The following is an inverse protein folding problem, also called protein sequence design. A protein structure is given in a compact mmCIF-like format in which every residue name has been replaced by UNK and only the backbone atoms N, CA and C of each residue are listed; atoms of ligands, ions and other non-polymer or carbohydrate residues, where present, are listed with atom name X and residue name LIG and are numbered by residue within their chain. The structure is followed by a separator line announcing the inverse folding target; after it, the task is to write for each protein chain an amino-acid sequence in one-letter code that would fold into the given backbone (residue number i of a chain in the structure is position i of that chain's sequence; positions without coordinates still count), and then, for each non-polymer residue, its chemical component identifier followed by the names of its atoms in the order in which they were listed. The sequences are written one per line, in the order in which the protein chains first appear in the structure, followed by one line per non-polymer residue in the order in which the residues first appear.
data_IF_586300254248
#
_entry.id   IF_586300254248
#
_cell.length_a   1.000
_cell.length_b   1.000
_cell.length_c   1.000
_cell.angle_alpha   90.00
_cell.angle_beta   90.00
_cell.angle_gamma   90.00
#
_symmetry.space_group_name_H-M   'P 1'
#
loop_
_entity.id
_entity.type
_entity.pdbx_description
1 polymer ?
#
# COMPACT_ATOMS: atom_id res chain seq x y z
N UNK A 1 7.53 -4.95 11.63
CA UNK A 1 7.06 -5.07 10.18
C UNK A 1 6.54 -5.68 9.53
N UNK A 2 5.73 -5.81 8.98
CA UNK A 2 5.61 -7.45 8.13
C UNK A 2 5.80 -7.83 7.40
N UNK A 3 7.26 -8.05 7.28
CA UNK A 3 7.99 -8.73 6.18
C UNK A 3 7.50 -9.79 5.09
N UNK A 4 6.79 -10.41 6.05
CA UNK A 4 6.17 -11.88 5.41
C UNK A 4 5.41 -11.48 3.96
N UNK A 5 4.24 -9.77 4.32
CA UNK A 5 3.41 -9.91 2.78
C UNK A 5 4.29 -9.19 1.62
N UNK A 6 3.99 -9.91 0.96
CA UNK A 6 4.85 -8.89 -0.60
C UNK A 6 3.84 -9.16 -2.00
N UNK A 7 4.16 -7.83 -2.10
CA UNK A 7 3.39 -8.20 -3.95
C UNK A 7 4.37 -7.21 -4.65
N UNK A 8 4.20 -7.87 -6.18
CA UNK A 8 4.32 -7.66 -7.01
C UNK A 8 4.07 -5.69 -7.92
N UNK A 9 5.13 -5.23 -7.97
CA UNK A 9 4.75 -3.46 -8.14
C UNK A 9 3.68 -3.39 -8.90
N UNK A 10 4.19 -3.82 -10.19
CA UNK A 10 3.37 -3.47 -11.36
C UNK A 10 1.79 -4.04 -11.38
N UNK A 11 1.79 -5.24 -10.38
CA UNK A 11 0.10 -6.17 -10.15
C UNK A 11 -0.67 -5.00 -9.45
N UNK A 12 0.11 -4.19 -8.72
CA UNK A 12 -0.21 -3.33 -7.32
C UNK A 12 -0.55 -1.98 -8.55
N UNK A 13 0.05 -1.57 -9.37
CA UNK A 13 -0.21 -0.12 -9.68
C UNK A 13 -1.51 -0.68 -10.74
N UNK A 14 -1.44 -1.67 -11.49
CA UNK A 14 -1.89 -1.95 -12.61
C UNK A 14 -3.47 -2.04 -11.46
N UNK A 15 -3.99 -2.58 -10.60
CA UNK A 15 -5.02 -2.47 -9.55
C UNK A 15 -6.09 -1.09 -9.50
N UNK A 16 -4.42 -0.55 -9.02
CA UNK A 16 -4.64 0.84 -8.75
C UNK A 16 -4.80 1.72 -10.00
N UNK A 17 -4.77 1.23 -11.33
CA UNK A 17 -5.18 2.22 -12.16
C UNK A 17 -6.46 1.93 -12.89
N UNK A 18 -7.15 0.74 -12.76
CA UNK A 18 -8.15 0.25 -13.07
C UNK A 18 -9.16 0.39 -12.19
N UNK A 19 -8.72 0.41 -10.61
CA UNK A 19 -9.57 1.24 -9.54
C UNK A 19 -10.25 2.55 -10.24
N UNK A 20 -9.23 3.44 -10.64
CA UNK A 20 -9.34 4.98 -10.86
C UNK A 20 -9.82 4.93 -12.01
N UNK A 21 -9.55 4.24 -13.07
CA UNK A 21 -10.54 4.04 -14.51
C UNK A 21 -12.14 3.85 -14.01
N UNK A 22 -12.48 2.98 -13.16
CA UNK A 22 -13.69 2.16 -12.64
C UNK A 22 -14.41 3.15 -12.13
N UNK A 23 -13.60 4.39 -11.11
CA UNK A 23 -14.67 5.53 -10.07
C UNK A 23 -14.55 6.63 -11.25
N UNK A 24 -14.16 7.03 -12.14
CA UNK A 24 -13.82 7.64 -12.97
C UNK A 24 -12.69 9.15 -12.27
N UNK A 25 -11.72 8.53 -11.71
CA UNK A 25 -10.50 9.20 -10.81
C UNK A 25 -9.51 9.64 -11.56
N UNK A 26 -8.55 10.31 -11.45
CA UNK A 26 -8.10 10.92 -12.00
C UNK A 26 -6.36 9.74 -11.55
N UNK A 27 -5.74 8.74 -12.75
CA UNK A 27 -4.32 8.08 -12.66
C UNK A 27 -3.70 8.71 -12.27
N UNK A 28 -2.35 8.60 -11.11
CA UNK A 28 -1.44 9.16 -11.17
C UNK A 28 -0.04 8.52 -12.00
N UNK A 29 0.82 9.17 -12.25
CA UNK A 29 1.61 8.68 -13.17
C UNK A 29 2.42 7.50 -12.59
N UNK A 30 3.20 6.56 -12.69
CA UNK A 30 3.85 5.12 -12.54
C UNK A 30 4.93 5.52 -11.54
N UNK A 31 5.60 6.42 -12.14
CA UNK A 31 6.73 7.49 -11.13
C UNK A 31 6.27 7.97 -9.88
N UNK A 32 5.41 8.91 -9.94
CA UNK A 32 4.67 9.48 -8.66
C UNK A 32 4.13 8.35 -8.08
N UNK A 33 3.34 7.38 -8.33
CA UNK A 33 2.21 6.63 -7.28
C UNK A 33 3.49 5.92 -6.39
N UNK A 34 4.58 5.66 -7.06
CA UNK A 34 6.09 4.75 -6.27
C UNK A 34 6.60 5.62 -5.53
N UNK A 35 6.86 6.88 -5.57
CA UNK A 35 7.61 7.69 -4.73
C UNK A 35 6.36 7.95 -3.73
N UNK A 36 5.48 8.00 -3.48
CA UNK A 36 4.26 8.13 -2.90
C UNK A 36 4.16 6.93 -1.63
N UNK A 37 4.37 6.11 -2.06
CA UNK A 37 4.72 4.70 -1.35
C UNK A 37 6.10 4.81 -0.75
N UNK A 38 7.15 5.03 -1.17
CA UNK A 38 8.35 5.13 -0.40
C UNK A 38 8.37 5.99 0.50
N UNK A 39 7.56 7.02 0.55
CA UNK A 39 7.23 8.37 1.77
C UNK A 39 6.55 8.17 2.31
N UNK A 40 5.63 6.79 2.29
CA UNK A 40 4.85 5.98 3.70
C UNK A 40 5.29 4.98 4.22
N UNK A 41 6.72 5.07 3.79
CA UNK A 41 7.76 3.82 4.12
C UNK A 41 7.44 2.63 3.40
N UNK A 42 7.05 2.45 2.74
CA UNK A 42 6.44 1.05 1.67
C UNK A 42 8.24 0.87 1.31
N UNK A 43 8.62 0.50 1.10
CA UNK A 43 9.99 0.44 -0.06
C UNK A 43 10.10 -0.80 -0.94
N UNK A 44 10.29 -0.19 -2.68
CA UNK A 44 10.23 -1.54 -3.44
C UNK A 44 11.40 -1.99 -3.05
N UNK A 45 11.42 -3.43 -3.14
CA UNK A 45 12.80 -4.31 -3.57
C UNK A 45 12.67 -5.11 -4.74
N UNK A 46 13.68 -5.10 -5.70
CA UNK A 46 13.88 -6.12 -6.47
C UNK A 46 14.10 -7.31 -6.08
N UNK A 47 13.06 -8.43 -6.83
CA UNK A 47 13.08 -9.71 -6.64
C UNK A 47 13.68 -10.62 -7.83
N UNK A 48 12.86 -11.81 -8.19
CA UNK A 48 13.41 -12.58 -9.42
C UNK A 48 13.11 -12.19 -10.75
N UNK A 49 13.47 -12.78 -11.47
CA UNK A 49 13.28 -12.32 -12.86
C UNK A 49 12.91 -10.89 -13.39
N UNK A 50 13.64 -9.89 -12.44
CA UNK A 50 13.83 -8.60 -13.12
C UNK A 50 12.45 -8.00 -12.84
N UNK A 51 11.76 -8.06 -11.87
CA UNK A 51 10.49 -7.99 -11.62
C UNK A 51 10.97 -7.17 -9.50
N UNK A 52 10.15 -6.02 -10.04
CA UNK A 52 9.76 -5.30 -8.23
C UNK A 52 8.48 -5.97 -7.06
N UNK A 53 9.26 -5.96 -6.17
CA UNK A 53 7.73 -6.25 -5.04
C UNK A 53 7.90 -4.91 -4.16
N UNK A 54 6.68 -4.77 -3.38
CA UNK A 54 6.95 -4.20 -2.35
C UNK A 54 6.58 -4.60 -0.77
N UNK A 55 7.21 -4.41 -0.07
CA UNK A 55 6.61 -5.67 0.94
C UNK A 55 5.19 -4.35 2.07
N UNK A 56 4.75 -5.53 2.82
CA UNK A 56 4.13 -4.79 3.54
C UNK A 56 3.00 -4.23 2.50
N UNK A 57 2.45 -4.53 1.69
CA UNK A 57 1.26 -4.17 0.90
C UNK A 57 0.35 -5.53 0.15
N UNK A 58 -0.35 -5.54 0.05
CA UNK A 58 -1.09 -6.10 -0.18
C UNK A 58 -2.71 -6.08 -0.74
N UNK A 59 -3.33 -6.27 -1.85
CA UNK A 59 -4.68 -6.04 -1.88
C UNK A 59 -5.57 -6.49 -1.18
N UNK A 60 -6.48 -6.54 -1.18
CA UNK A 60 -8.03 -7.08 -0.02
C UNK A 60 -8.43 -7.38 -1.34
N UNK A 61 -8.46 -8.37 -1.72
CA UNK A 61 -9.28 -9.13 -2.63
C UNK A 61 -10.52 -9.30 -2.22
N UNK A 62 -11.66 -9.18 -2.60
CA UNK A 62 -12.55 -9.29 -2.22
C UNK A 62 -13.04 -10.82 -1.77
N UNK A 63 -12.44 -11.69 -2.52
CA UNK A 63 -12.41 -13.19 -2.76
C UNK A 63 -11.97 -13.81 -1.38
N UNK A 64 -10.92 -13.02 -0.52
CA UNK A 64 -9.81 -13.74 0.73
C UNK A 64 -9.68 -13.72 1.68
N UNK A 65 -11.26 -12.26 1.99
CA UNK A 65 -11.51 -11.62 3.25
C UNK A 65 -11.22 -12.85 4.77
N UNK A 66 -11.57 -13.63 4.08
CA UNK A 66 -11.23 -14.65 5.52
C UNK A 66 -9.69 -15.02 6.15
N UNK A 67 -8.95 -14.50 5.37
CA UNK A 67 -7.50 -14.97 5.78
C UNK A 67 -6.86 -13.46 6.52
N UNK A 68 -7.36 -12.70 5.59
CA UNK A 68 -6.83 -11.15 6.17
C UNK A 68 -7.85 -11.19 7.63
N UNK A 69 -9.19 -11.14 8.09
CA UNK A 69 -10.27 -10.69 8.67
C UNK A 69 -9.44 -11.09 10.22
N UNK A 70 -9.13 -12.40 10.27
CA UNK A 70 -8.69 -13.01 11.50
C UNK A 70 -7.35 -12.55 11.63
N UNK A 71 -6.51 -11.87 10.94
CA UNK A 71 -5.30 -10.85 11.23
C UNK A 71 -5.20 -9.83 11.65
N UNK A 72 -6.29 -9.01 11.05
CA UNK A 72 -6.84 -7.71 11.56
C UNK A 72 -7.24 -7.59 12.96
N UNK A 73 -8.18 -8.43 13.41
CA UNK A 73 -8.87 -8.70 14.45
C UNK A 73 -7.29 -8.83 15.75
N UNK A 74 -6.41 -9.03 15.52
CA UNK A 74 -5.19 -9.13 16.49
C UNK A 74 -4.76 -7.69 16.43
N UNK A 75 -4.62 -6.73 15.93
CA UNK A 75 -4.31 -5.48 15.79
C UNK A 75 -5.32 -4.53 16.30
N UNK A 76 -6.50 -4.82 16.81
CA UNK A 76 -7.61 -4.02 17.83
C UNK A 76 -7.21 -3.43 18.83
N UNK A 77 -5.92 -3.30 19.17
CA UNK A 77 -5.23 -2.81 20.62
C UNK A 77 -3.87 -2.30 20.56
N UNK A 78 -4.32 -0.98 19.86
CA UNK A 78 -3.12 0.09 19.95
C UNK A 78 -3.74 1.09 19.53
N UNK A 79 -3.90 2.31 20.16
CA UNK A 79 -4.67 3.42 20.50
C UNK A 79 -3.86 4.66 19.40
N UNK A 80 -4.88 5.16 18.90
CA UNK A 80 -4.61 6.41 18.02
C UNK A 80 -3.44 7.90 18.87
N UNK A 81 -2.49 7.82 18.00
CA UNK A 81 -1.60 8.84 18.09
C UNK A 81 -1.33 9.60 16.48
N UNK A 82 -2.57 9.55 16.02
CA UNK A 82 -2.33 10.99 15.38
C UNK A 82 -2.21 12.48 15.58
N UNK A 83 -0.61 12.32 16.15
CA UNK A 83 -0.15 13.87 16.45
C UNK A 83 -0.13 14.41 15.10
N UNK A 84 -1.16 15.81 15.00
CA UNK A 84 -1.28 16.77 13.74
C UNK A 84 -0.05 17.38 14.54
N UNK A 85 1.27 17.77 13.54
CA UNK A 85 1.87 18.72 13.82
C UNK A 85 1.47 19.88 12.44
N UNK A 86 1.17 20.79 13.48
CA UNK A 86 0.50 22.03 12.82
C UNK A 86 1.99 23.14 12.58
N UNK A 87 2.47 23.47 11.36
CA UNK A 87 3.50 24.69 10.95
C UNK A 87 2.43 25.76 11.57
N UNK A 88 3.58 26.28 12.64
CA UNK A 88 3.20 28.03 12.94
C UNK A 88 4.43 28.50 11.95
N UNK A 89 4.27 29.23 10.95
CA UNK A 89 4.72 30.57 9.73
C UNK A 89 4.73 31.71 11.01
N UNK A 90 5.91 32.17 11.15
CA UNK A 90 6.38 33.39 11.90
C UNK A 90 6.55 34.33 10.93
#
# INVERSE_FOLDING_TARGET
KRDDVQMEAKQLYETYANWCFRNGEHQLKNRTFYRILETQGFKRERGNRNKYYIKGVTLVDQNNTDKQSKLLEKEGNSENVTKSNKFKIS
#
